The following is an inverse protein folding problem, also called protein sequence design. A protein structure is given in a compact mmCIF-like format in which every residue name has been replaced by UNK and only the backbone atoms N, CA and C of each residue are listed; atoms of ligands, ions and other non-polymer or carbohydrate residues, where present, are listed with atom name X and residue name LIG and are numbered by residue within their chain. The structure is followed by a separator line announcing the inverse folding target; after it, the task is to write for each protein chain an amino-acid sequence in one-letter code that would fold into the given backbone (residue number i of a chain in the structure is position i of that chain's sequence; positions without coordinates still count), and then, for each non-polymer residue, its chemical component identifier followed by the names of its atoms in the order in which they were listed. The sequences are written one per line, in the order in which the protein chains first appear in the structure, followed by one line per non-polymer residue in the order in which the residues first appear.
data_IF_823746020409
#
_entry.id   IF_823746020409
#
_cell.length_a   1.000
_cell.length_b   1.000
_cell.length_c   1.000
_cell.angle_alpha   90.00
_cell.angle_beta   90.00
_cell.angle_gamma   90.00
#
_symmetry.space_group_name_H-M   'P 1'
#
loop_
_entity.id
_entity.type
_entity.pdbx_description
1 polymer ?
#
# COMPACT_ATOMS: atom_id res chain seq x y z
N UNK A 1 -8.64 6.57 -10.81
CA UNK A 1 -8.38 8.33 -10.82
C UNK A 1 -6.45 8.35 -10.59
N UNK A 2 -5.98 9.26 -10.76
CA UNK A 2 -4.12 9.23 -10.74
C UNK A 2 -3.88 10.15 -9.20
N UNK A 3 -2.74 9.98 -9.51
CA UNK A 3 -2.14 10.66 -8.09
C UNK A 3 -0.67 10.48 -8.14
N UNK A 4 -0.06 10.91 -6.85
CA UNK A 4 1.56 10.91 -6.45
C UNK A 4 1.16 10.38 -5.09
N UNK A 5 2.28 8.91 -4.80
CA UNK A 5 2.16 8.60 -3.05
C UNK A 5 2.86 9.90 -2.35
N UNK A 6 2.32 10.02 -1.43
CA UNK A 6 2.89 11.03 -0.79
C UNK A 6 3.81 10.74 0.62
N UNK A 7 3.29 9.71 0.99
CA UNK A 7 4.01 8.96 2.07
C UNK A 7 3.43 7.78 2.27
N UNK A 8 4.74 6.85 2.51
CA UNK A 8 5.47 5.58 2.61
C UNK A 8 5.36 4.98 4.24
N UNK A 9 4.42 4.86 4.91
CA UNK A 9 5.12 4.23 6.70
C UNK A 9 6.03 3.24 6.76
N UNK A 10 6.88 3.58 7.49
CA UNK A 10 8.21 2.55 7.46
C UNK A 10 7.86 1.06 7.35
N UNK A 11 6.64 0.93 8.49
CA UNK A 11 6.56 -0.93 8.19
C UNK A 11 5.14 -1.41 6.84
N UNK A 12 5.14 -0.14 5.86
CA UNK A 12 4.45 -0.32 4.67
C UNK A 12 2.89 -0.24 4.91
N UNK A 13 2.44 -0.91 5.79
CA UNK A 13 0.85 -0.84 6.70
C UNK A 13 -0.09 0.30 6.51
N UNK A 14 0.83 1.48 5.81
CA UNK A 14 -0.37 2.52 5.75
C UNK A 14 0.52 3.21 4.27
N UNK A 15 -0.46 3.74 3.74
CA UNK A 15 0.00 4.65 2.29
C UNK A 15 -0.77 5.79 2.12
N UNK A 16 0.06 7.16 2.35
CA UNK A 16 -0.94 8.05 1.80
C UNK A 16 -0.54 8.46 0.03
N UNK A 17 -1.80 8.55 -0.36
CA UNK A 17 -1.74 9.20 -1.77
C UNK A 17 -2.51 10.29 -1.85
N UNK A 18 -2.23 11.27 -2.54
CA UNK A 18 -2.52 12.41 -3.30
C UNK A 18 -3.16 12.27 -4.79
N UNK A 19 -4.40 12.64 -5.15
CA UNK A 19 -5.06 12.90 -6.38
C UNK A 19 -4.37 13.71 -6.88
N UNK A 20 -4.59 14.27 -7.93
CA UNK A 20 -4.29 15.00 -9.10
C UNK A 20 -5.53 16.40 -8.78
N UNK A 21 -6.56 15.65 -8.70
CA UNK A 21 -7.73 16.58 -7.95
C UNK A 21 -7.15 17.15 -6.69
N UNK A 22 -6.59 16.68 -6.22
CA UNK A 22 -6.04 17.45 -4.78
C UNK A 22 -6.85 16.52 -3.32
N UNK A 23 -7.45 15.42 -3.84
CA UNK A 23 -8.55 14.54 -2.66
C UNK A 23 -6.85 13.87 -2.10
N UNK A 24 -7.07 13.63 -0.66
CA UNK A 24 -6.04 12.25 0.22
C UNK A 24 -6.85 11.34 0.07
N UNK A 25 -6.14 10.28 -0.12
CA UNK A 25 -6.52 9.15 0.80
C UNK A 25 -5.36 8.00 1.13
N UNK A 26 -5.99 7.94 2.69
CA UNK A 26 -4.97 7.01 3.35
C UNK A 26 -5.70 5.68 3.19
N UNK A 27 -4.58 4.47 2.68
CA UNK A 27 -4.66 3.53 2.86
C UNK A 27 -4.23 2.58 3.64
N UNK A 28 -4.75 1.93 4.49
CA UNK A 28 -4.41 1.18 5.96
C UNK A 28 -4.63 -0.30 5.62
N UNK A 29 -3.17 -1.28 5.84
CA UNK A 29 -3.86 -3.13 5.50
C UNK A 29 -4.14 -3.72 6.98
N UNK A 30 -4.80 -4.07 7.29
CA UNK A 30 -4.89 -4.86 8.22
C UNK A 30 -5.49 -4.05 9.44
N UNK A 31 -5.60 -4.83 10.50
CA UNK A 31 -6.02 -4.38 12.24
C UNK A 31 -4.65 -4.99 12.89
N UNK A 32 -4.08 -3.75 13.40
CA UNK A 32 -2.94 -4.51 14.58
C UNK A 32 -1.29 -4.98 13.37
N UNK A 33 -1.24 -4.45 12.29
CA UNK A 33 -0.08 -4.93 11.49
C UNK A 33 1.23 -3.84 11.78
N UNK A 34 1.15 -3.06 11.91
CA UNK A 34 2.17 -2.45 12.52
C UNK A 34 3.32 -3.34 13.43
N UNK A 35 2.80 -4.56 14.09
CA UNK A 35 3.46 -4.94 15.10
C UNK A 35 3.78 -6.01 14.47
N UNK A 36 3.90 -6.65 13.00
CA UNK A 36 4.97 -7.39 12.18
C UNK A 36 5.86 -6.65 11.56
N UNK A 37 6.41 -5.65 12.15
CA UNK A 37 7.26 -4.15 11.69
C UNK A 37 8.13 -4.70 10.34
N UNK A 38 6.61 -4.51 9.75
CA UNK A 38 6.91 -4.66 7.90
C UNK A 38 7.07 -6.07 7.69
N UNK A 39 7.14 -7.08 8.49
CA UNK A 39 7.72 -8.36 7.70
C UNK A 39 6.22 -9.03 7.02
N UNK A 40 6.57 -9.49 6.13
CA UNK A 40 5.59 -10.12 5.52
C UNK A 40 4.59 -8.84 4.09
N UNK A 41 5.13 -7.90 4.38
CA UNK A 41 4.74 -6.24 3.23
C UNK A 41 5.95 -6.16 2.39
N UNK A 42 5.41 -6.44 1.03
CA UNK A 42 6.44 -6.06 -0.44
C UNK A 42 5.76 -4.63 -0.64
N UNK A 43 6.19 -3.29 -0.23
CA UNK A 43 5.88 -2.81 -1.58
C UNK A 43 6.54 -2.21 -2.41
N UNK A 44 5.96 -1.86 -3.95
CA UNK A 44 6.09 -1.46 -4.83
C UNK A 44 6.26 -0.44 -5.53
N UNK A 45 6.16 0.44 -4.55
CA UNK A 45 5.78 2.23 -5.08
C UNK A 45 6.66 2.75 -3.89
N UNK A 46 6.94 4.21 -4.20
CA UNK A 46 7.80 4.80 -3.21
C UNK A 46 7.60 6.20 -3.57
N UNK A 47 8.07 6.96 -2.18
CA UNK A 47 7.43 8.51 -2.07
C UNK A 47 8.08 9.23 -3.63
N UNK A 48 6.88 9.97 -3.69
CA UNK A 48 6.84 10.59 -4.69
C UNK A 48 6.73 10.05 -5.98
N UNK A 49 6.26 8.91 -5.73
CA UNK A 49 6.17 8.13 -7.39
C UNK A 49 4.34 8.18 -7.73
N UNK A 50 4.15 8.28 -9.13
CA UNK A 50 3.38 8.85 -9.54
C UNK A 50 2.39 7.29 -9.54
N UNK A 51 1.08 7.08 -9.74
CA UNK A 51 0.10 5.94 -9.07
C UNK A 51 -0.98 6.65 -10.31
N UNK A 52 -1.61 5.38 -10.88
CA UNK A 52 -2.58 5.34 -11.67
C UNK A 52 -3.87 4.14 -11.45
N UNK A 53 -4.89 3.79 -11.80
CA UNK A 53 -5.78 2.89 -11.19
C UNK A 53 -5.24 1.70 -11.52
N UNK A 54 -5.31 0.28 -10.93
CA UNK A 54 -4.90 -0.46 -11.13
C UNK A 54 -3.31 -0.76 -11.06
N UNK A 55 -2.95 0.11 -10.61
CA UNK A 55 -0.65 0.14 -10.15
C UNK A 55 -1.24 -1.07 -9.02
N UNK A 56 -0.33 -2.04 -8.70
CA UNK A 56 0.15 -2.70 -7.85
C UNK A 56 0.70 -1.53 -6.50
N UNK A 57 0.36 -1.31 -5.56
CA UNK A 57 0.90 -0.18 -4.59
C UNK A 57 1.96 -1.37 -3.38
N UNK A 58 1.31 -2.33 -3.27
CA UNK A 58 1.77 -3.48 -2.37
C UNK A 58 1.31 -5.02 -1.91
N UNK A 59 1.92 -5.26 -1.85
CA UNK A 59 1.57 -7.09 -1.63
C UNK A 59 1.70 -7.46 -0.16
N UNK A 60 1.15 -8.51 0.33
CA UNK A 60 1.09 -9.36 1.56
C UNK A 60 1.50 -10.61 1.38
N UNK A 61 2.42 -11.30 2.02
CA UNK A 61 2.35 -12.54 2.19
C UNK A 61 1.76 -13.76 3.16
N UNK A 62 0.92 -13.74 3.36
CA UNK A 62 0.77 -14.47 4.57
C UNK A 62 1.38 -15.63 5.01
N UNK A 63 1.87 -15.40 6.50
CA UNK A 63 3.09 -16.67 6.76
C UNK A 63 2.26 -17.84 7.72
N UNK A 64 1.36 -17.28 7.68
CA UNK A 64 0.39 -18.44 8.28
C UNK A 64 -0.93 -19.05 7.73
N UNK A 65 -0.11 -19.99 7.46
CA UNK A 65 -1.33 -21.88 6.62
C UNK A 65 -1.92 -21.06 5.27
N UNK A 66 -1.66 -21.63 4.10
CA UNK A 66 -2.32 -21.60 2.98
C UNK A 66 -1.29 -20.50 1.94
N UNK A 67 -0.30 -20.12 1.53
CA UNK A 67 -0.11 -20.27 -0.30
C UNK A 67 -0.71 -19.25 -0.78
N UNK A 68 -1.57 -18.00 -0.37
CA UNK A 68 -2.02 -17.17 -1.24
C UNK A 68 -0.95 -15.67 -1.53
N UNK A 69 -0.39 -14.93 -1.93
CA UNK A 69 -0.10 -13.60 -1.92
C UNK A 69 -1.76 -13.21 -2.20
N UNK A 70 -1.55 -12.22 -1.30
CA UNK A 70 -2.42 -11.03 -1.08
C UNK A 70 -2.39 -10.01 -1.60
N UNK A 71 -2.49 -9.49 -3.46
CA UNK A 71 -2.18 -8.11 -4.13
C UNK A 71 -3.07 -7.64 -3.53
N UNK A 72 -2.47 -5.75 -2.97
CA UNK A 72 -3.22 -5.26 -2.58
C UNK A 72 -3.16 -3.76 -3.94
N UNK A 73 -4.19 -4.58 -4.92
CA UNK A 73 -4.47 -3.43 -5.58
C UNK A 73 -5.58 -2.32 -4.91
N UNK A 74 -4.96 -1.20 -5.50
CA UNK A 74 -5.18 0.23 -5.20
C UNK A 74 -6.29 0.43 -6.34
N UNK A 75 -7.41 0.41 -6.59
CA UNK A 75 -8.35 1.38 -7.68
C UNK A 75 -8.93 2.45 -6.91
N UNK A 76 -7.44 3.70 -7.14
CA UNK A 76 -8.01 4.67 -7.38
C UNK A 76 -8.58 5.65 -8.21
#
# INVERSE_FOLDING_TARGET
MNGIVQTIYRTKHAIGLISDDGVEILIHIGQDTVQLKGQHFNGFVKDGDRVQVGDVIVGTQNDMVNEKEHLIKVYV
#
